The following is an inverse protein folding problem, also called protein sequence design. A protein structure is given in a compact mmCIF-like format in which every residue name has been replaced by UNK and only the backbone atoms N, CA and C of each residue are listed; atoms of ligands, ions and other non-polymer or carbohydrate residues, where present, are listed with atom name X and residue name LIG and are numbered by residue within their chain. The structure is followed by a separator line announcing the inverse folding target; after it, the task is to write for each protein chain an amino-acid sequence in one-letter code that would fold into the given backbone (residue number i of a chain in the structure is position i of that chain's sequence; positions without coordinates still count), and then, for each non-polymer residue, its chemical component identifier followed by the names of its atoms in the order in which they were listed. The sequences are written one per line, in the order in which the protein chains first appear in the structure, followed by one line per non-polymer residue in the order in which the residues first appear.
data_IF_531207315292
#
_entry.id   IF_531207315292
#
_cell.length_a   1.000
_cell.length_b   1.000
_cell.length_c   1.000
_cell.angle_alpha   90.00
_cell.angle_beta   90.00
_cell.angle_gamma   90.00
#
_symmetry.space_group_name_H-M   'P 1'
#
loop_
_entity.id
_entity.type
_entity.pdbx_description
1 polymer ?
#
# COMPACT_ATOMS: atom_id res chain seq x y z
N UNK A 1 4.95 41.58 51.69
CA UNK A 1 5.49 40.57 50.83
C UNK A 1 4.32 39.94 50.36
N UNK A 2 3.88 40.13 48.69
CA UNK A 2 3.46 38.85 48.41
C UNK A 2 4.01 38.49 47.03
N UNK A 3 3.83 36.81 47.34
CA UNK A 3 4.29 35.76 46.65
C UNK A 3 3.64 35.39 45.76
N UNK A 4 3.91 36.46 44.56
CA UNK A 4 3.17 35.89 43.52
C UNK A 4 3.73 34.73 42.76
N UNK A 5 2.59 33.05 42.61
CA UNK A 5 2.80 31.86 42.36
C UNK A 5 2.18 32.44 40.87
N UNK A 6 3.27 31.56 39.86
CA UNK A 6 3.02 31.84 38.45
C UNK A 6 3.02 30.21 38.22
N UNK A 7 1.69 29.89 38.09
CA UNK A 7 1.25 28.51 37.58
C UNK A 7 2.00 27.82 36.47
N UNK A 8 2.38 27.40 35.53
CA UNK A 8 2.85 27.31 34.46
C UNK A 8 2.20 26.08 33.80
N UNK A 9 1.07 26.07 32.61
CA UNK A 9 0.32 24.90 32.45
C UNK A 9 1.19 23.98 30.85
N UNK A 10 1.69 23.36 31.80
CA UNK A 10 2.06 22.29 30.48
C UNK A 10 1.00 21.47 29.49
N UNK A 11 1.26 22.15 28.22
CA UNK A 11 0.08 21.45 27.54
C UNK A 11 1.30 20.44 26.95
N UNK A 12 0.37 19.38 27.35
CA UNK A 12 1.15 18.29 26.38
C UNK A 12 0.51 18.26 25.03
N UNK A 13 1.02 18.44 23.95
CA UNK A 13 0.86 18.04 22.84
C UNK A 13 1.04 16.68 22.32
N UNK A 14 -0.46 15.96 22.65
CA UNK A 14 -0.54 15.00 22.02
C UNK A 14 -0.43 14.78 20.37
N UNK A 15 1.23 14.14 20.11
CA UNK A 15 1.33 14.16 18.80
C UNK A 15 0.58 12.57 18.31
N UNK A 16 -0.51 12.58 17.68
CA UNK A 16 -0.90 11.96 17.37
C UNK A 16 -0.13 11.25 15.75
N UNK A 17 0.67 10.43 16.10
CA UNK A 17 1.43 9.78 14.88
C UNK A 17 0.03 9.33 13.47
N UNK A 18 -0.02 10.16 12.66
CA UNK A 18 -0.73 9.69 11.47
C UNK A 18 0.16 8.76 11.59
N UNK A 19 -0.22 7.28 11.34
CA UNK A 19 0.52 5.85 10.46
C UNK A 19 0.40 6.23 8.88
N UNK A 20 1.65 7.30 8.85
CA UNK A 20 1.63 6.93 7.63
C UNK A 20 2.12 5.97 6.77
N UNK A 21 1.06 6.06 5.34
CA UNK A 21 0.44 4.82 4.03
C UNK A 21 -0.61 4.06 4.87
N UNK A 22 -1.30 4.48 5.35
CA UNK A 22 -2.96 4.38 5.45
C UNK A 22 -4.12 4.98 5.86
N UNK A 23 -5.06 4.21 5.66
CA UNK A 23 -6.79 5.11 5.28
C UNK A 23 -6.48 5.95 6.58
N UNK A 24 -7.03 7.05 6.65
CA UNK A 24 -7.25 8.09 8.05
C UNK A 24 -8.50 7.26 8.25
N UNK A 25 -8.42 6.67 10.24
CA UNK A 25 -9.56 6.59 10.81
C UNK A 25 -10.89 6.96 10.76
N UNK A 26 -11.22 8.25 10.36
CA UNK A 26 -12.56 9.00 9.73
C UNK A 26 -12.70 9.09 8.78
N UNK A 27 -11.71 8.42 7.87
CA UNK A 27 -12.25 8.26 6.13
C UNK A 27 -12.21 6.59 6.13
N UNK A 28 -11.88 5.45 6.74
CA UNK A 28 -12.55 4.19 6.91
C UNK A 28 -13.70 4.06 6.46
N UNK A 29 -13.92 3.19 5.15
CA UNK A 29 -15.70 2.83 5.02
C UNK A 29 -15.89 1.22 4.75
N UNK A 30 -16.59 0.79 4.58
CA UNK A 30 -16.67 -0.60 4.19
C UNK A 30 -16.31 -0.82 2.71
N UNK A 31 -15.66 -1.94 2.82
CA UNK A 31 -15.35 -2.34 0.98
C UNK A 31 -16.04 -2.06 -0.31
N UNK A 32 -15.77 -1.25 -0.96
CA UNK A 32 -16.31 -1.09 -2.22
C UNK A 32 -16.83 -0.06 -2.18
N UNK A 33 -17.52 1.05 -0.60
CA UNK A 33 -18.05 2.37 -0.44
C UNK A 33 -16.62 3.12 -0.55
N UNK A 34 -15.39 3.16 -0.37
CA UNK A 34 -14.71 3.80 -1.14
C UNK A 34 -14.44 4.34 -2.23
N UNK A 35 -13.01 4.63 -2.75
CA UNK A 35 -12.22 5.08 -4.18
C UNK A 35 -13.04 3.63 -5.29
N UNK A 36 -13.17 4.15 -6.06
CA UNK A 36 -14.02 3.18 -7.21
C UNK A 36 -13.04 2.87 -8.40
N UNK A 37 -13.63 1.55 -9.34
CA UNK A 37 -12.91 1.18 -10.17
C UNK A 37 -12.59 2.42 -11.22
N UNK A 38 -11.37 2.89 -11.47
CA UNK A 38 -11.06 3.90 -13.14
C UNK A 38 -10.45 2.70 -13.68
N UNK A 39 -10.99 2.43 -14.80
CA UNK A 39 -10.62 1.33 -16.40
C UNK A 39 -9.02 1.80 -16.85
N UNK A 40 -7.80 2.03 -15.91
CA UNK A 40 -6.46 2.27 -16.75
C UNK A 40 -6.04 0.97 -16.97
N UNK A 41 -5.39 0.78 -18.01
CA UNK A 41 -4.44 0.20 -18.56
C UNK A 41 -2.74 0.83 -17.71
N UNK A 42 -1.83 -0.26 -17.47
CA UNK A 42 -1.03 -0.26 -16.93
C UNK A 42 -0.53 1.03 -17.74
N UNK A 43 0.38 2.08 -16.71
CA UNK A 43 1.30 2.74 -17.77
C UNK A 43 2.74 3.34 -17.15
N UNK A 44 3.91 3.43 -17.41
CA UNK A 44 4.89 3.85 -17.18
C UNK A 44 5.52 2.84 -16.46
N UNK A 45 4.94 1.28 -15.44
CA UNK A 45 5.30 0.45 -14.35
C UNK A 45 6.25 -0.44 -15.08
N UNK A 46 7.09 -0.79 -14.38
CA UNK A 46 7.70 -1.66 -14.15
C UNK A 46 7.03 -2.61 -13.29
N UNK A 47 7.38 -4.15 -13.30
CA UNK A 47 7.26 -5.24 -11.96
C UNK A 47 7.64 -6.11 -12.34
N UNK A 48 9.43 -6.56 -11.45
CA UNK A 48 10.08 -7.74 -11.41
C UNK A 48 9.99 -8.38 -10.01
N UNK A 49 9.72 -9.65 -10.62
CA UNK A 49 9.96 -10.57 -9.29
C UNK A 49 11.59 -10.76 -8.96
N UNK A 50 12.14 -10.24 -7.62
CA UNK A 50 12.82 -10.35 -7.68
C UNK A 50 13.59 -11.83 -6.45
N UNK A 51 12.74 -12.38 -6.03
CA UNK A 51 12.52 -13.92 -5.38
C UNK A 51 11.12 -14.40 -4.94
N UNK A 52 11.10 -15.49 -5.41
CA UNK A 52 10.40 -16.51 -5.49
C UNK A 52 10.24 -17.63 -4.46
N UNK A 53 9.34 -18.15 -3.34
CA UNK A 53 9.55 -19.26 -2.42
C UNK A 53 8.34 -20.22 -2.65
N UNK A 54 8.23 -21.42 -3.01
CA UNK A 54 7.12 -22.23 -2.92
C UNK A 54 6.64 -22.81 -1.69
N UNK A 55 5.35 -21.92 -1.04
CA UNK A 55 5.75 -22.64 0.37
C UNK A 55 4.90 -23.91 0.41
N UNK A 56 4.38 -24.67 -0.72
CA UNK A 56 4.03 -26.35 -0.69
C UNK A 56 5.12 -27.21 -0.29
N UNK A 57 6.75 -26.29 -0.34
CA UNK A 57 7.65 -27.16 -0.45
C UNK A 57 8.22 -27.26 0.84
N UNK A 58 8.26 -26.05 1.72
CA UNK A 58 8.67 -25.65 3.02
C UNK A 58 8.10 -26.20 3.92
N UNK A 59 8.88 -26.40 5.18
CA UNK A 59 8.44 -26.91 6.30
C UNK A 59 6.58 -26.55 6.82
N UNK A 60 6.42 -25.38 6.87
CA UNK A 60 4.97 -24.32 6.59
C UNK A 60 4.01 -25.22 5.79
N UNK A 61 4.37 -25.90 4.84
CA UNK A 61 3.23 -27.01 3.83
C UNK A 61 2.37 -25.77 3.20
N UNK A 62 2.09 -24.70 2.91
CA UNK A 62 1.10 -23.51 2.74
C UNK A 62 0.82 -24.21 1.09
N UNK A 63 -0.27 -24.98 0.25
CA UNK A 63 0.00 -25.32 -0.58
C UNK A 63 -0.56 -24.60 -1.72
N UNK A 64 -0.56 -23.80 -2.77
CA UNK A 64 -0.89 -23.13 -3.86
C UNK A 64 -0.51 -21.81 -3.65
N UNK A 65 0.45 -21.52 -2.94
CA UNK A 65 1.11 -19.80 -2.35
C UNK A 65 2.31 -19.89 -2.35
N UNK A 66 2.69 -19.46 -3.28
CA UNK A 66 4.09 -18.60 -3.80
C UNK A 66 4.54 -17.25 -2.72
N UNK A 67 5.30 -17.59 -1.69
CA UNK A 67 6.09 -15.97 -0.97
C UNK A 67 6.55 -15.18 -1.93
N UNK A 68 6.65 -14.04 -2.43
CA UNK A 68 7.28 -12.95 -3.53
C UNK A 68 7.34 -11.88 -2.59
N UNK A 69 8.85 -11.28 -3.62
CA UNK A 69 9.30 -10.35 -3.31
C UNK A 69 9.22 -9.45 -4.29
N UNK A 70 8.95 -8.60 -5.15
CA UNK A 70 8.76 -7.88 -5.95
C UNK A 70 9.30 -6.44 -5.77
N UNK A 71 10.05 -6.26 -7.09
CA UNK A 71 10.32 -4.47 -7.35
C UNK A 71 9.41 -3.69 -8.44
N UNK A 72 8.69 -2.84 -8.03
CA UNK A 72 7.88 -1.43 -8.66
C UNK A 72 8.78 -0.14 -8.74
N UNK A 73 8.55 0.02 -10.37
CA UNK A 73 8.89 1.34 -10.50
C UNK A 73 7.83 1.84 -11.27
N UNK A 74 7.58 3.16 -10.73
CA UNK A 74 6.48 4.07 -11.01
C UNK A 74 7.19 5.36 -11.76
N UNK A 75 7.02 5.42 -13.03
CA UNK A 75 7.21 6.95 -13.58
C UNK A 75 6.56 8.05 -13.20
N UNK A 76 6.61 9.24 -13.09
CA UNK A 76 6.07 10.35 -13.10
C UNK A 76 4.47 9.96 -14.08
N UNK A 77 3.68 10.22 -13.75
CA UNK A 77 1.84 9.76 -14.17
C UNK A 77 1.69 8.59 -14.67
N UNK A 78 2.56 7.45 -14.17
CA UNK A 78 2.38 6.13 -14.22
C UNK A 78 1.03 5.47 -13.60
N UNK A 79 0.87 4.73 -13.49
CA UNK A 79 -0.90 4.10 -13.06
C UNK A 79 -0.14 2.59 -12.74
N UNK A 80 -0.54 1.97 -11.81
CA UNK A 80 -0.48 0.78 -11.51
C UNK A 80 -2.33 0.28 -11.20
N UNK A 81 -2.95 -0.81 -12.44
CA UNK A 81 -4.37 -0.33 -12.60
C UNK A 81 -4.96 -1.11 -10.96
N UNK A 82 -6.46 -0.84 -11.59
CA UNK A 82 -7.05 -1.62 -10.59
C UNK A 82 -7.08 -2.99 -9.88
N UNK A 83 -7.03 -3.78 -8.93
CA UNK A 83 -6.48 -4.89 -8.77
C UNK A 83 -7.18 -5.25 -7.39
N UNK A 84 -7.44 -6.54 -7.23
CA UNK A 84 -8.08 -7.18 -5.90
C UNK A 84 -6.78 -7.54 -4.50
N UNK A 85 -6.74 -7.39 -3.63
CA UNK A 85 -5.99 -8.60 -2.60
C UNK A 85 -6.79 -10.01 -2.13
N UNK A 86 -7.58 -10.00 -2.47
CA UNK A 86 -9.04 -11.22 -2.00
C UNK A 86 -7.81 -12.30 -1.80
N UNK A 87 -7.04 -12.76 -2.37
CA UNK A 87 -6.36 -13.70 -2.27
C UNK A 87 -4.86 -14.17 -2.22
N UNK A 88 -4.55 -12.50 -2.21
CA UNK A 88 -3.45 -12.34 -2.52
C UNK A 88 -2.99 -10.97 -1.52
N UNK A 89 -2.93 -11.12 -0.31
CA UNK A 89 -2.47 -10.37 1.03
C UNK A 89 -1.26 -9.84 0.44
N UNK A 90 -0.58 -8.81 1.04
CA UNK A 90 1.08 -8.30 0.69
C UNK A 90 1.16 -6.80 1.24
N UNK A 91 2.30 -6.50 1.82
CA UNK A 91 2.81 -5.15 2.20
C UNK A 91 4.00 -4.78 1.43
N UNK A 92 3.40 -3.64 1.12
CA UNK A 92 4.09 -3.06 0.38
C UNK A 92 4.85 -1.70 1.32
N UNK A 93 5.88 -1.97 0.81
CA UNK A 93 7.33 -0.67 1.09
C UNK A 93 7.52 0.09 0.12
N UNK A 94 7.69 1.29 0.66
CA UNK A 94 7.90 2.97 -0.19
C UNK A 94 8.98 2.64 0.07
N UNK A 95 10.15 2.97 -1.14
CA UNK A 95 11.39 2.85 -0.87
C UNK A 95 11.98 4.11 -1.08
N UNK A 96 11.35 5.02 -2.28
CA UNK A 96 11.73 6.24 -2.53
C UNK A 96 10.41 6.93 -3.49
N UNK A 97 10.42 7.83 -3.55
CA UNK A 97 9.42 8.59 -3.82
C UNK A 97 7.96 9.33 -3.36
N UNK A 98 6.98 9.45 -4.12
CA UNK A 98 5.56 9.44 -3.58
C UNK A 98 4.65 8.77 -4.65
N UNK A 99 3.39 7.87 -3.48
CA UNK A 99 2.65 7.59 -4.72
C UNK A 99 0.94 8.03 -3.93
N UNK A 100 -0.14 7.79 -4.86
CA UNK A 100 -1.08 7.68 -4.32
C UNK A 100 -1.92 6.59 -5.02
N UNK A 101 -2.48 6.10 -3.50
CA UNK A 101 -3.73 4.98 -3.78
C UNK A 101 -4.88 5.38 -3.62
N UNK A 102 -5.82 4.39 -4.15
CA UNK A 102 -7.17 4.77 -4.35
C UNK A 102 -7.65 3.58 -4.26
N UNK A 103 -8.17 3.47 -2.78
CA UNK A 103 -8.78 2.41 -2.19
C UNK A 103 -10.19 2.02 -1.98
N UNK A 104 -10.65 0.95 -2.28
CA UNK A 104 -12.07 0.64 -2.36
C UNK A 104 -12.86 0.79 -0.59
N UNK A 105 -11.83 0.52 0.61
CA UNK A 105 -12.28 0.93 1.75
C UNK A 105 -11.59 2.12 2.44
N UNK A 106 -11.96 3.61 1.33
CA UNK A 106 -11.15 4.66 2.04
C UNK A 106 -11.71 5.35 1.24
N UNK A 107 -12.56 6.36 1.73
CA UNK A 107 -13.45 7.54 0.91
C UNK A 107 -12.80 8.64 0.25
N UNK A 108 -11.25 8.99 0.57
CA UNK A 108 -10.18 9.61 0.09
C UNK A 108 -9.30 8.76 -0.30
N UNK A 109 -8.13 9.47 -1.14
CA UNK A 109 -6.88 9.07 -1.45
C UNK A 109 -5.99 9.34 -0.48
N UNK A 110 -5.12 7.88 -0.41
CA UNK A 110 -3.94 8.07 0.40
C UNK A 110 -3.02 8.25 -0.03
N UNK A 111 -1.68 9.20 0.27
CA UNK A 111 -0.41 9.44 -0.11
C UNK A 111 0.29 9.05 0.82
N UNK A 112 0.98 7.84 0.06
CA UNK A 112 2.41 6.74 0.27
C UNK A 112 3.74 7.96 0.00
N UNK A 113 4.81 7.77 1.11
CA UNK A 113 5.90 8.73 0.88
C UNK A 113 7.11 7.80 1.62
N UNK A 114 8.33 7.78 1.10
CA UNK A 114 9.76 6.96 1.58
C UNK A 114 9.09 6.55 2.40
N UNK A 115 9.54 5.48 2.61
CA UNK A 115 9.95 4.76 4.60
C UNK A 115 7.80 4.26 4.97
N UNK A 116 7.06 4.04 4.08
CA UNK A 116 5.70 4.25 4.57
C UNK A 116 5.54 2.65 4.19
N UNK A 117 4.69 1.73 4.79
CA UNK A 117 4.40 0.63 4.73
C UNK A 117 2.66 0.38 4.27
N UNK A 118 2.38 0.36 3.12
CA UNK A 118 0.83 -0.03 2.75
C UNK A 118 0.08 -1.55 3.20
N UNK A 119 -0.05 -1.56 4.12
CA UNK A 119 -0.62 -3.27 4.27
C UNK A 119 -1.94 -3.63 3.01
N UNK A 120 -1.84 -4.45 2.17
CA UNK A 120 -2.72 -5.19 1.81
C UNK A 120 -3.58 -5.94 2.10
N UNK A 121 -4.99 -6.23 2.35
CA UNK A 121 -5.06 -7.07 3.49
C UNK A 121 -6.66 -6.94 3.43
N UNK A 122 -7.65 -8.20 3.68
CA UNK A 122 -9.25 -8.06 4.02
C UNK A 122 -9.91 -8.02 2.77
N UNK A 123 -8.95 -8.56 1.48
CA UNK A 123 -9.61 -8.24 0.43
C UNK A 123 -10.12 -7.15 -0.56
N UNK A 124 -9.27 -5.67 0.26
CA UNK A 124 -9.06 -4.76 -0.62
C UNK A 124 -8.65 -4.65 -1.60
N UNK A 125 -10.20 -3.89 -3.06
CA UNK A 125 -9.26 -3.73 -4.50
C UNK A 125 -8.73 -2.00 -4.38
N UNK A 126 -7.18 -1.60 -5.14
CA UNK A 126 -7.46 -0.46 -5.13
C UNK A 126 -6.13 -0.38 -6.66
N UNK A 127 -6.13 0.84 -6.86
CA UNK A 127 -5.27 1.41 -8.01
C UNK A 127 -4.23 2.42 -7.59
N UNK A 128 -3.09 2.84 -8.54
CA UNK A 128 -2.09 3.85 -7.64
C UNK A 128 -1.70 4.55 -8.98
N UNK A 129 -1.52 5.61 -8.68
CA UNK A 129 -1.20 6.80 -9.54
C UNK A 129 0.17 7.67 -9.17
N UNK A 130 1.55 7.35 -9.54
CA UNK A 130 2.44 8.86 -9.49
C UNK A 130 2.50 10.00 -9.80
N UNK A 131 1.39 10.90 -8.94
CA UNK A 131 1.63 12.11 -9.51
C UNK A 131 2.73 13.34 -9.33
N UNK A 132 4.01 12.52 -8.95
CA UNK A 132 4.93 13.22 -8.72
C UNK A 132 5.99 13.51 -9.88
N UNK A 133 6.82 14.06 -9.82
CA UNK A 133 7.77 14.40 -10.57
C UNK A 133 9.22 13.45 -11.09
N UNK A 134 9.39 12.46 -9.93
CA UNK A 134 10.19 11.98 -9.78
C UNK A 134 9.44 10.34 -9.74
N UNK A 135 10.38 9.18 -10.14
CA UNK A 135 9.75 7.75 -10.33
C UNK A 135 9.49 7.33 -8.73
N UNK A 136 8.50 6.38 -8.45
CA UNK A 136 9.09 6.01 -7.20
C UNK A 136 8.83 4.44 -7.29
N UNK A 137 9.62 4.31 -5.91
CA UNK A 137 9.77 2.86 -6.25
C UNK A 137 9.88 2.20 -4.50
N UNK A 138 8.89 0.96 -5.04
CA UNK A 138 8.19 0.47 -4.16
C UNK A 138 8.97 -1.31 -4.24
N UNK A 139 8.56 -1.64 -3.02
CA UNK A 139 9.34 -3.29 -2.73
C UNK A 139 7.52 -3.77 -2.52
N UNK A 140 7.02 -4.89 -2.98
CA UNK A 140 6.09 -5.79 -2.31
C UNK A 140 6.22 -7.23 -2.04
N UNK A 141 5.93 -7.40 -0.91
CA UNK A 141 5.79 -8.87 -0.39
C UNK A 141 4.65 -9.43 -0.47
N UNK A 142 4.37 -10.27 -1.67
CA UNK A 142 3.02 -10.79 -1.39
C UNK A 142 2.83 -12.14 -0.99
N UNK A 143 1.79 -13.20 -1.21
CA UNK A 143 1.83 -14.54 -0.59
C UNK A 143 0.61 -14.64 -2.06
N UNK A 144 1.16 -14.77 -3.40
CA UNK A 144 0.72 -15.23 -4.61
C UNK A 144 -0.07 -16.47 -4.98
N UNK A 145 -1.52 -16.55 -5.24
CA UNK A 145 -1.92 -17.69 -5.82
C UNK A 145 -1.22 -18.54 -6.93
N UNK A 146 -0.83 -19.67 -6.61
CA UNK A 146 -0.40 -20.87 -7.91
C UNK A 146 -1.26 -20.50 -9.30
N UNK A 147 -2.37 -20.90 -8.77
CA UNK A 147 -3.63 -20.62 -10.09
C UNK A 147 -3.49 -19.80 -10.87
N UNK A 148 -3.12 -18.80 -10.32
CA UNK A 148 -3.12 -16.95 -11.14
C UNK A 148 -1.80 -16.76 -12.19
N UNK A 149 -0.96 -18.01 -12.04
CA UNK A 149 0.31 -17.95 -12.89
C UNK A 149 -0.15 -17.40 -14.25
N UNK A 150 -1.15 -18.23 -14.93
CA UNK A 150 -2.42 -17.86 -16.19
C UNK A 150 -2.14 -16.55 -16.54
N UNK A 151 -2.47 -15.45 -15.49
CA UNK A 151 -2.92 -14.11 -15.90
C UNK A 151 -1.86 -13.78 -15.31
N UNK A 152 -0.33 -13.79 -15.26
CA UNK A 152 0.58 -12.65 -14.80
C UNK A 152 0.91 -12.01 -16.00
N UNK A 153 0.20 -12.50 -17.18
CA UNK A 153 0.63 -11.06 -18.18
C UNK A 153 -0.61 -9.83 -18.22
N UNK A 154 -1.03 -9.22 -17.65
CA UNK A 154 -2.14 -8.71 -17.40
C UNK A 154 -1.86 -7.68 -16.08
N UNK A 155 -0.44 -7.02 -15.58
CA UNK A 155 -0.03 -6.21 -14.89
C UNK A 155 0.74 -5.05 -14.84
#
# INVERSE_FOLDING_TARGET
MQVKILAAALAAAFSMSALAGECPVDKRVSDGQGQKMVSHAAKGVTDVVRASTDLSKEPIAVPGRLFRLRELNVQPGGIVPWHSHNERPAQIYIVSGEIVEYASNCAVPIVHKAGDVAPEKNGTAHWWQNHGKVPSKLISVDLFPVADKMNEKMM
#
